data_IF_462923407775
#
_entry.id   IF_462923407775
#
_cell.length_a   1.000
_cell.length_b   1.000
_cell.length_c   1.000
_cell.angle_alpha   90.00
_cell.angle_beta   90.00
_cell.angle_gamma   90.00
#
_symmetry.space_group_name_H-M   'P 1'
#
loop_
_entity.id
_entity.type
_entity.pdbx_description
1 polymer ?
#
# COMPACT_ATOMS: atom_id res chain seq x y z
N UNK A 1 15.56 25.25 -6.58
CA UNK A 1 14.85 24.80 -4.76
C UNK A 1 14.18 25.57 -3.88
N UNK A 2 13.40 25.96 -3.87
CA UNK A 2 12.43 26.73 -2.65
C UNK A 2 12.82 26.23 -1.32
N UNK A 3 13.44 26.63 -0.52
CA UNK A 3 13.68 26.42 1.17
C UNK A 3 12.13 26.46 1.74
N UNK A 4 11.75 25.07 2.27
CA UNK A 4 11.02 24.55 2.93
C UNK A 4 10.55 25.49 4.07
N UNK A 5 9.41 26.04 4.41
CA UNK A 5 9.04 27.25 5.36
C UNK A 5 8.77 26.25 7.12
N UNK A 6 8.63 26.82 8.12
CA UNK A 6 8.24 26.41 8.66
C UNK A 6 7.00 25.96 8.76
N UNK A 7 5.92 27.02 8.40
CA UNK A 7 4.43 26.42 7.73
C UNK A 7 3.94 24.80 6.70
N UNK A 8 4.87 25.06 5.49
CA UNK A 8 5.38 24.10 5.04
C UNK A 8 5.78 22.68 6.12
N UNK A 9 6.63 22.38 6.61
CA UNK A 9 6.83 21.56 7.43
C UNK A 9 5.82 20.84 8.05
N UNK A 10 5.57 21.51 9.11
CA UNK A 10 4.04 21.28 9.14
C UNK A 10 2.80 20.72 8.78
N UNK A 11 2.53 21.28 7.39
CA UNK A 11 1.39 20.79 6.68
C UNK A 11 2.30 18.96 6.07
N UNK A 12 3.14 19.22 6.13
CA UNK A 12 4.10 18.09 5.51
C UNK A 12 4.57 16.40 6.81
N UNK A 13 3.97 17.27 8.35
CA UNK A 13 3.76 16.33 9.02
C UNK A 13 2.44 15.80 9.45
N UNK A 14 1.57 16.77 9.34
CA UNK A 14 0.43 16.73 9.23
C UNK A 14 -0.26 15.56 8.06
N UNK A 15 0.42 15.41 6.88
CA UNK A 15 0.09 14.63 5.66
C UNK A 15 0.68 13.57 6.08
N UNK A 16 1.64 13.06 6.97
CA UNK A 16 2.60 12.01 7.37
C UNK A 16 1.66 11.30 8.13
N UNK A 17 0.93 12.04 9.00
CA UNK A 17 0.59 11.34 10.10
C UNK A 17 -0.72 10.86 9.70
N UNK A 18 -1.98 11.72 8.95
CA UNK A 18 -2.84 11.04 8.12
C UNK A 18 -2.66 9.74 6.77
N UNK A 19 -0.93 9.70 6.63
CA UNK A 19 -0.64 8.01 6.01
C UNK A 19 -0.64 7.02 6.48
N UNK A 20 0.21 7.47 8.18
CA UNK A 20 0.04 6.98 8.85
C UNK A 20 -1.20 5.99 9.48
N UNK A 21 -2.56 7.11 9.58
CA UNK A 21 -4.03 6.61 9.65
C UNK A 21 -4.65 5.53 8.85
N UNK A 22 -4.23 6.04 7.43
CA UNK A 22 -4.55 4.73 6.43
C UNK A 22 -3.95 3.93 6.39
N UNK A 23 -2.61 3.41 7.00
CA UNK A 23 -1.75 2.09 6.74
C UNK A 23 -2.00 1.57 7.95
N UNK A 24 -2.63 2.16 9.07
CA UNK A 24 -2.76 1.16 10.09
C UNK A 24 -4.04 1.06 11.02
N UNK A 25 -4.70 2.28 10.52
CA UNK A 25 -6.27 2.32 11.05
C UNK A 25 -6.14 2.86 12.13
N UNK A 26 -7.42 3.36 13.06
CA UNK A 26 -7.87 3.79 13.86
C UNK A 26 -7.49 2.86 15.56
N UNK A 27 -7.18 1.48 15.13
CA UNK A 27 -6.39 0.67 16.41
C UNK A 27 -4.82 0.13 16.12
N UNK A 28 -4.04 1.01 15.11
CA UNK A 28 -2.71 1.23 14.73
C UNK A 28 -1.64 1.04 15.90
N UNK A 29 -0.39 0.50 16.00
CA UNK A 29 0.41 1.03 17.04
C UNK A 29 0.75 2.42 17.18
N UNK A 30 1.01 2.88 16.16
CA UNK A 30 1.31 4.88 16.13
C UNK A 30 -0.20 5.97 15.75
N UNK A 31 -1.48 5.17 15.91
CA UNK A 31 -2.35 5.69 16.07
C UNK A 31 -2.30 7.16 17.10
N UNK A 32 -2.88 8.37 16.38
CA UNK A 32 -2.63 9.46 17.32
C UNK A 32 -2.43 10.32 16.73
N UNK A 33 -1.66 11.78 17.46
CA UNK A 33 -1.64 13.17 17.15
C UNK A 33 -0.09 13.11 17.31
N UNK A 34 0.39 12.65 16.31
CA UNK A 34 2.12 12.59 15.88
C UNK A 34 2.76 13.47 15.89
N UNK A 35 2.09 14.49 15.29
CA UNK A 35 3.19 15.85 15.26
C UNK A 35 2.90 17.19 16.13
N UNK A 36 1.44 16.84 16.94
CA UNK A 36 1.90 17.39 18.38
C UNK A 36 1.06 18.59 17.92
N UNK A 37 0.09 18.72 17.20
CA UNK A 37 -0.39 19.93 16.81
C UNK A 37 -1.85 20.10 17.61
N UNK A 38 -2.52 19.02 18.56
CA UNK A 38 -3.83 18.74 18.99
C UNK A 38 -4.83 18.43 17.87
N UNK A 39 -4.49 17.81 17.05
CA UNK A 39 -5.53 17.21 16.07
C UNK A 39 -5.19 15.68 14.96
N UNK A 40 -5.41 14.89 15.32
CA UNK A 40 -5.54 13.64 14.69
C UNK A 40 -5.78 13.14 13.19
N UNK A 41 -4.80 13.37 12.53
CA UNK A 41 -5.26 13.79 11.13
C UNK A 41 -5.16 11.92 10.93
N UNK A 42 -6.34 11.77 9.82
CA UNK A 42 -6.50 10.17 9.38
C UNK A 42 -7.51 10.28 8.41
N UNK A 43 -6.26 10.20 6.86
CA UNK A 43 -6.63 10.00 5.40
C UNK A 43 -7.23 8.51 5.23
N UNK A 44 -7.56 7.60 6.36
CA UNK A 44 -8.21 6.18 5.80
C UNK A 44 -9.59 6.31 6.68
N UNK A 45 -10.69 5.27 6.71
CA UNK A 45 -11.71 4.68 7.02
C UNK A 45 -11.25 4.31 8.49
N UNK A 46 -10.31 3.99 8.82
CA UNK A 46 -10.04 3.73 10.29
C UNK A 46 -9.28 1.74 10.84
N UNK A 47 -9.94 1.17 9.05
CA UNK A 47 -9.69 0.07 8.76
C UNK A 47 -8.19 -0.50 9.01
N UNK A 48 -7.49 0.16 8.26
CA UNK A 48 -6.16 -0.47 7.48
C UNK A 48 -5.52 -0.67 6.83
N UNK A 49 -4.34 -0.19 6.21
CA UNK A 49 -3.58 -1.29 5.07
C UNK A 49 -3.28 -2.46 5.74
N UNK A 50 -2.35 -2.39 6.74
CA UNK A 50 -1.56 -3.17 7.75
C UNK A 50 -2.49 -4.21 8.45
N UNK A 51 -2.41 -5.15 9.05
CA UNK A 51 -2.81 -5.86 10.85
C UNK A 51 -2.50 -4.69 11.74
N UNK A 52 -3.75 -4.84 12.17
CA UNK A 52 -4.00 -4.47 13.75
C UNK A 52 -4.42 -5.10 15.30
N UNK A 53 -4.52 -3.90 16.13
CA UNK A 53 -5.11 -4.85 16.87
C UNK A 53 -6.80 -5.41 16.72
N UNK A 54 -7.89 -4.70 15.95
CA UNK A 54 -8.95 -5.05 15.77
C UNK A 54 -9.15 -5.51 14.70
N UNK A 55 -8.16 -5.36 13.45
CA UNK A 55 -8.78 -5.95 11.83
C UNK A 55 -7.19 -6.47 11.60
N UNK A 56 -7.70 -7.62 10.56
CA UNK A 56 -6.47 -8.31 9.60
C UNK A 56 -5.91 -7.11 8.86
N UNK A 57 -6.41 -5.89 8.32
CA UNK A 57 -6.08 -5.11 7.32
C UNK A 57 -6.37 -5.79 5.78
N UNK A 58 -6.37 -4.56 5.08
CA UNK A 58 -6.84 -4.83 3.79
C UNK A 58 -5.43 -5.60 3.10
N UNK A 59 -4.49 -5.43 3.25
CA UNK A 59 -3.31 -6.24 2.59
C UNK A 59 -3.68 -7.97 3.23
N UNK A 60 -3.69 -8.21 4.36
CA UNK A 60 -3.72 -9.49 4.35
C UNK A 60 -5.07 -10.28 4.12
N UNK A 61 -6.18 -9.25 4.30
CA UNK A 61 -7.57 -9.84 4.07
C UNK A 61 -7.48 -10.15 2.51
N UNK A 62 -7.27 -9.26 1.31
CA UNK A 62 -6.97 -9.60 -0.07
C UNK A 62 -5.82 -10.74 -0.30
N UNK A 63 -4.38 -10.93 0.25
CA UNK A 63 -4.17 -12.31 0.77
C UNK A 63 -5.01 -13.76 1.09
N UNK A 64 -5.56 -13.79 1.69
CA UNK A 64 -6.21 -14.52 1.84
C UNK A 64 -7.68 -15.44 1.34
N UNK A 65 -8.49 -13.82 1.09
CA UNK A 65 -9.27 -14.22 -0.66
C UNK A 65 -8.75 -15.27 -1.69
N UNK A 66 -7.30 -14.13 -1.83
CA UNK A 66 -6.94 -14.90 -3.66
C UNK A 66 -6.63 -16.09 -2.93
N UNK A 67 -5.66 -16.78 -2.08
CA UNK A 67 -5.10 -18.30 -1.29
C UNK A 67 -6.78 -18.68 -1.45
N UNK A 68 -7.91 -18.21 -0.55
CA UNK A 68 -9.08 -18.83 -0.49
C UNK A 68 -9.79 -19.70 -2.51
N UNK A 69 -9.70 -18.12 -2.97
CA UNK A 69 -10.19 -18.43 -4.30
C UNK A 69 -9.45 -19.15 -4.98
N UNK A 70 -8.19 -19.60 -5.09
CA UNK A 70 -7.78 -20.45 -5.92
C UNK A 70 -7.58 -21.65 -5.35
N UNK A 71 -7.67 -21.98 -3.86
CA UNK A 71 -7.37 -23.38 -3.38
C UNK A 71 -8.74 -24.18 -3.54
N UNK A 72 -9.55 -23.39 -3.47
CA UNK A 72 -11.20 -24.58 -3.36
C UNK A 72 -11.10 -25.46 -4.61
N UNK A 73 -11.79 -26.82 -4.46
CA UNK A 73 -11.70 -27.93 -5.56
C UNK A 73 -12.01 -27.52 -6.72
N UNK A 74 -13.54 -26.74 -6.86
CA UNK A 74 -13.96 -25.71 -8.12
C UNK A 74 -12.80 -25.11 -9.15
N UNK A 75 -12.31 -24.55 -8.29
CA UNK A 75 -11.17 -23.57 -8.80
C UNK A 75 -10.73 -23.75 -10.22
N UNK A 76 -11.09 -22.99 -11.21
CA UNK A 76 -10.51 -23.40 -12.81
C UNK A 76 -8.74 -23.02 -12.65
N UNK A 77 -8.44 -23.28 -13.90
CA UNK A 77 -6.84 -22.90 -13.88
C UNK A 77 -6.75 -21.29 -13.72
N UNK A 78 -7.81 -20.63 -14.55
CA UNK A 78 -7.58 -19.38 -14.59
C UNK A 78 -8.04 -18.82 -13.31
N UNK A 79 -8.71 -19.50 -12.55
CA UNK A 79 -8.57 -18.73 -11.41
C UNK A 79 -7.52 -19.07 -10.26
N UNK A 80 -6.95 -20.32 -10.17
CA UNK A 80 -5.69 -20.83 -9.31
C UNK A 80 -4.71 -19.62 -9.99
N UNK A 81 -4.50 -19.27 -11.69
CA UNK A 81 -3.52 -18.87 -12.14
C UNK A 81 -3.14 -17.14 -12.00
N UNK A 82 -4.77 -16.71 -11.31
CA UNK A 82 -4.62 -15.33 -11.29
C UNK A 82 -4.88 -14.95 -9.31
N UNK A 83 -5.33 -16.05 -9.01
CA UNK A 83 -4.88 -16.07 -7.43
C UNK A 83 -3.65 -15.51 -6.81
N UNK A 84 -2.72 -16.49 -7.64
CA UNK A 84 -1.09 -16.55 -7.64
C UNK A 84 -0.83 -15.17 -7.52
N UNK A 85 -0.92 -14.37 -9.17
CA UNK A 85 -0.67 -13.26 -9.67
C UNK A 85 -1.11 -12.65 -8.48
N UNK A 86 -2.61 -12.04 -7.66
CA UNK A 86 -2.37 -11.07 -6.67
C UNK A 86 -1.64 -11.37 -6.13
N UNK A 87 -1.46 -12.68 -5.36
CA UNK A 87 -0.99 -12.94 -4.30
C UNK A 87 0.38 -12.14 -4.54
N UNK A 88 1.40 -12.08 -5.65
CA UNK A 88 2.50 -12.05 -5.68
C UNK A 88 2.66 -10.31 -5.97
N UNK A 89 1.47 -9.57 -6.48
CA UNK A 89 1.12 -7.87 -6.57
C UNK A 89 1.55 -7.61 -4.83
N UNK A 90 0.38 -8.48 -3.95
CA UNK A 90 -0.41 -8.02 -2.54
C UNK A 90 1.30 -8.27 -1.90
N UNK A 91 2.04 -9.17 -2.07
CA UNK A 91 3.36 -9.32 -1.34
C UNK A 91 4.34 -8.08 -1.77
N UNK A 92 4.58 -8.04 -2.75
CA UNK A 92 5.07 -6.63 -2.78
C UNK A 92 4.52 -5.52 -2.41
N UNK A 93 3.18 -5.05 -2.17
CA UNK A 93 2.94 -4.47 -1.91
C UNK A 93 2.89 -3.70 -0.22
N UNK A 94 2.70 -4.97 0.60
CA UNK A 94 2.77 -5.54 1.67
C UNK A 94 4.24 -4.44 2.00
N UNK A 95 5.16 -4.76 1.50
CA UNK A 95 6.54 -4.88 1.96
C UNK A 95 6.87 -3.18 1.77
N UNK A 96 6.30 -3.02 0.56
CA UNK A 96 6.14 -1.06 -0.01
C UNK A 96 5.58 -0.64 0.91
N UNK A 97 4.26 -0.97 1.52
CA UNK A 97 3.66 0.24 2.30
C UNK A 97 3.87 0.17 3.52
N UNK A 98 5.21 -1.11 4.64
CA UNK A 98 5.89 -0.65 5.56
C UNK A 98 6.65 -0.15 5.52
N UNK A 99 7.44 0.00 4.60
CA UNK A 99 8.75 1.23 4.12
C UNK A 99 7.76 2.33 4.14
N UNK A 100 6.49 2.76 3.53
CA UNK A 100 6.13 3.97 3.55
C UNK A 100 5.90 4.46 4.70
N UNK A 101 5.14 3.83 5.58
CA UNK A 101 5.11 3.61 7.06
C UNK A 101 5.88 4.45 7.89
N UNK A 102 6.75 2.97 7.79
CA UNK A 102 8.57 4.30 8.43
C UNK A 102 9.18 4.97 8.13
N UNK A 103 9.08 5.74 7.11
CA UNK A 103 9.40 7.03 6.43
C UNK A 103 8.11 7.51 7.10
N UNK A 104 7.11 7.56 7.16
CA UNK A 104 5.88 8.48 7.48
C UNK A 104 6.19 8.87 8.75
N UNK A 105 6.54 8.01 9.83
CA UNK A 105 7.06 8.31 10.65
C UNK A 105 7.87 9.30 10.83
N UNK A 106 9.05 8.92 10.53
CA UNK A 106 10.25 9.92 10.38
C UNK A 106 9.49 11.17 9.87
N UNK A 107 9.08 11.70 8.90
CA UNK A 107 8.88 12.71 8.45
C UNK A 107 7.82 13.28 9.51
N UNK A 108 6.75 12.70 10.09
CA UNK A 108 5.85 12.92 11.14
C UNK A 108 6.64 13.64 12.26
N UNK A 109 7.62 12.93 12.62
CA UNK A 109 8.46 13.14 13.87
C UNK A 109 9.79 14.00 13.55
N UNK A 110 10.03 14.61 12.72
CA UNK A 110 11.20 15.14 12.34
C UNK A 110 11.12 16.35 12.34
N UNK A 111 12.52 17.34 13.38
CA UNK A 111 12.45 18.67 13.17
C UNK A 111 13.61 19.26 12.40
N UNK A 112 14.41 18.58 11.50
CA UNK A 112 15.30 18.58 10.78
C UNK A 112 14.83 18.99 9.11
N UNK A 113 14.78 20.32 8.89
CA UNK A 113 14.34 20.80 7.53
C UNK A 113 14.88 20.31 5.96
N UNK A 114 16.10 20.25 6.82
CA UNK A 114 17.45 19.39 5.38
C UNK A 114 16.62 17.83 4.69
N UNK A 115 16.35 17.46 6.05
CA UNK A 115 16.33 16.11 5.82
C UNK A 115 14.93 15.47 5.38
N UNK A 116 13.84 16.69 5.45
CA UNK A 116 12.68 15.83 5.28
C UNK A 116 12.62 16.20 3.63
N UNK A 117 12.86 17.03 3.28
CA UNK A 117 12.80 16.38 1.62
C UNK A 117 13.23 15.04 0.84
N UNK A 118 14.16 14.73 0.79
CA UNK A 118 14.15 13.84 0.86
C UNK A 118 13.56 12.46 0.86
N UNK A 119 13.04 12.49 2.46
CA UNK A 119 12.22 11.68 2.66
C UNK A 119 10.61 11.77 2.18
N UNK A 120 10.51 13.09 1.76
CA UNK A 120 9.44 13.50 1.58
C UNK A 120 9.20 12.96 -0.11
N UNK A 121 10.13 13.14 -1.02
CA UNK A 121 10.42 12.80 -2.26
C UNK A 121 10.52 10.84 -2.20
N UNK A 122 11.09 10.30 -1.44
CA UNK A 122 10.90 9.03 -1.19
C UNK A 122 10.25 8.63 -0.87
N UNK A 123 8.79 8.80 -0.10
CA UNK A 123 7.45 8.83 0.47
C UNK A 123 6.79 8.79 -1.09
N UNK A 124 6.70 9.85 -1.83
CA UNK A 124 6.39 9.80 -2.69
C UNK A 124 6.01 9.14 -4.20
N UNK A 125 7.99 8.45 -4.28
CA UNK A 125 8.35 7.64 -5.16
C UNK A 125 7.70 6.28 -4.61
N UNK A 126 7.82 5.67 -3.59
CA UNK A 126 7.02 4.34 -2.96
C UNK A 126 5.79 4.31 -3.11
N UNK A 127 4.77 5.83 -2.88
CA UNK A 127 3.24 5.67 -3.43
C UNK A 127 3.16 5.70 -4.38
N UNK A 128 3.71 5.87 -5.46
CA UNK A 128 3.35 5.06 -7.17
C UNK A 128 3.92 4.18 -7.21
N UNK A 129 5.00 3.57 -6.29
CA UNK A 129 5.41 2.35 -7.00
C UNK A 129 4.14 0.99 -6.19
N UNK A 130 3.36 1.66 -5.17
CA UNK A 130 2.52 1.08 -4.53
C UNK A 130 1.09 0.70 -5.10
N UNK A 131 0.69 2.11 -5.78
CA UNK A 131 0.11 2.00 -6.86
C UNK A 131 0.56 1.08 -8.31
N UNK A 132 1.06 1.90 -9.12
CA UNK A 132 1.51 1.44 -10.54
C UNK A 132 2.19 -0.02 -10.64
N UNK A 133 3.42 -0.83 -9.73
CA UNK A 133 4.45 -1.15 -9.47
C UNK A 133 5.34 -0.33 -10.18
N UNK A 134 6.33 -0.91 -10.60
CA UNK A 134 7.96 -1.15 -11.02
C UNK A 134 8.08 -1.92 -12.10
N UNK A 135 8.69 -1.34 -13.40
CA UNK A 135 9.57 -2.50 -14.09
C UNK A 135 10.54 -2.65 -13.87
N UNK A 136 10.88 -4.18 -13.27
CA UNK A 136 12.51 -4.34 -12.64
C UNK A 136 13.03 -5.22 -13.90
N UNK A 137 12.28 -5.63 -14.53
CA UNK A 137 12.96 -6.46 -15.53
C UNK A 137 13.12 -6.00 -17.45
N UNK A 138 13.05 -5.05 -17.74
CA UNK A 138 12.73 -3.56 -18.31
C UNK A 138 12.42 -4.13 -19.94
N UNK A 139 11.13 -4.57 -19.95
CA UNK A 139 10.13 -5.34 -20.65
C UNK A 139 9.37 -4.38 -20.88
N UNK A 140 9.15 -3.44 -20.51
CA UNK A 140 7.89 -1.79 -20.74
C UNK A 140 6.27 -2.41 -20.25
N UNK A 141 6.54 -4.09 -19.42
CA UNK A 141 5.35 -3.77 -18.59
C UNK A 141 5.77 -4.05 -17.65
N UNK A 142 4.59 -3.78 -16.40
CA UNK A 142 4.77 -4.17 -15.12
C UNK A 142 3.72 -5.61 -14.70
N UNK A 143 4.54 -6.55 -14.29
CA UNK A 143 4.22 -8.55 -14.82
C UNK A 143 3.34 -8.59 -13.06
N UNK A 144 3.15 -9.63 -12.75
CA UNK A 144 2.64 -10.20 -11.30
C UNK A 144 3.62 -11.15 -11.10
N UNK A 145 5.27 -10.98 -10.83
CA UNK A 145 6.61 -11.25 -10.33
C UNK A 145 7.05 -10.31 -8.54
N UNK A 146 8.29 -11.09 -8.45
CA UNK A 146 8.68 -10.62 -6.98
C UNK A 146 9.16 -9.34 -7.49
N UNK A 147 8.60 -8.11 -6.42
CA UNK A 147 9.22 -6.91 -6.36
C UNK A 147 9.00 -5.84 -7.91
N UNK A 148 7.43 -6.22 -8.16
CA UNK A 148 7.45 -5.76 -9.61
C UNK A 148 6.17 -5.42 -9.92
N UNK A 149 4.97 -5.84 -9.36
CA UNK A 149 3.55 -5.62 -9.12
C UNK A 149 3.38 -5.08 -8.28
N UNK A 150 2.34 -3.64 -8.46
CA UNK A 150 1.43 -3.27 -7.80
C UNK A 150 0.20 -3.40 -7.68
N UNK A 151 -0.64 -2.66 -6.61
CA UNK A 151 -1.86 -2.67 -6.62
C UNK A 151 -2.96 -2.67 -7.74
N UNK A 152 -2.03 -2.08 -8.66
CA UNK A 152 -3.11 -2.00 -10.48
C UNK A 152 -2.74 -3.45 -10.92
N UNK A 153 -1.82 -4.29 -10.99
CA UNK A 153 -1.53 -5.28 -11.35
C UNK A 153 -2.63 -6.37 -10.39
N UNK A 154 -2.57 -6.11 -9.10
CA UNK A 154 -3.41 -7.05 -8.34
C UNK A 154 -4.70 -6.91 -8.57
N UNK A 155 -4.99 -5.97 -8.78
CA UNK A 155 -6.67 -5.41 -9.11
C UNK A 155 -7.15 -5.79 -10.37
N UNK A 156 -6.47 -5.87 -11.35
CA UNK A 156 -6.26 -6.73 -13.01
C UNK A 156 -6.50 -7.91 -12.55
N UNK A 157 -5.34 -8.84 -11.91
CA UNK A 157 -5.62 -10.06 -12.18
C UNK A 157 -6.79 -10.28 -11.11
N UNK A 158 -7.61 -9.70 -10.16
CA UNK A 158 -8.46 -10.18 -9.17
C UNK A 158 -10.00 -10.05 -10.59
N UNK A 159 -9.69 -9.11 -11.05
CA UNK A 159 -10.84 -9.00 -12.59
C UNK A 159 -10.53 -10.06 -13.41
N UNK A 160 -9.57 -10.90 -13.90
CA UNK A 160 -9.56 -11.85 -14.06
C UNK A 160 -9.82 -13.15 -13.67
N UNK A 161 -9.69 -13.33 -12.24
CA UNK A 161 -10.36 -14.87 -11.56
C UNK A 161 -12.32 -14.34 -11.58
N UNK A 162 -12.57 -13.06 -11.89
CA UNK A 162 -14.15 -13.13 -12.08
C UNK A 162 -14.37 -13.53 -13.69
N UNK A 163 -13.44 -13.70 -14.79
CA UNK A 163 -13.68 -13.85 -16.03
C UNK A 163 -14.79 -15.58 -16.12
N UNK A 164 -15.87 -15.02 -17.16
CA UNK A 164 -16.12 -16.51 -17.56
C UNK A 164 -16.26 -16.52 -18.70
N UNK A 165 -15.74 -17.99 -18.88
CA UNK A 165 -15.70 -18.15 -20.40
C UNK A 165 -17.11 -18.36 -21.20
N UNK A 166 -17.65 -17.84 -21.62
CA UNK A 166 -18.61 -18.30 -22.46
C UNK A 166 -18.38 -18.83 -24.14
N UNK A 167 -18.09 -20.55 -23.51
CA UNK A 167 -17.87 -21.55 -24.50
C UNK A 167 -19.55 -21.45 -25.21
N UNK A 168 -19.91 -21.72 -26.54
CA UNK A 168 -21.04 -22.04 -27.09
C UNK A 168 -21.59 -23.52 -26.95
N UNK A 169 -22.23 -24.38 -26.32
CA UNK A 169 -22.34 -25.49 -26.27
C UNK A 169 -22.45 -26.50 -27.19
#
# INVERSE_FOLDING_TARGET
>A
MAALQAQDLQQVKQVAEGIIGLIEGNAGEHAGDLNGDGVVSNLGDGFGLLPNSTHVGYIQGTLEHASLAGSTPDSTDAIRQHAQHVQIAIQNVSEWVISLRDLSLQIAQTTDLGAVNAAVREAATLTKRILDGQDINGNESVDPIPNEGGVITAYLHAQFMADIILTKP
#
